data_IF_399802833922
#
_entry.id   IF_399802833922
#
_cell.length_a   1.000
_cell.length_b   1.000
_cell.length_c   1.000
_cell.angle_alpha   90.00
_cell.angle_beta   90.00
_cell.angle_gamma   90.00
#
_symmetry.space_group_name_H-M   'P 1'
#
loop_
_entity.id
_entity.type
_entity.pdbx_description
1 polymer ?
#
# COMPACT_ATOMS: atom_id res chain seq x y z
N UNK A 1 32.73 -20.80 -19.25
CA UNK A 1 32.60 -20.53 -17.95
C UNK A 1 30.99 -20.47 -17.23
N UNK A 2 29.84 -19.29 -17.60
CA UNK A 2 28.99 -19.58 -17.55
C UNK A 2 28.06 -20.89 -17.59
N UNK A 3 28.51 -21.81 -19.12
CA UNK A 3 27.56 -22.60 -19.66
C UNK A 3 27.95 -24.14 -18.95
N UNK A 4 29.65 -24.07 -18.17
CA UNK A 4 29.67 -25.07 -17.09
C UNK A 4 29.21 -25.20 -15.69
N UNK A 5 29.07 -23.52 -14.97
CA UNK A 5 27.97 -23.17 -13.64
C UNK A 5 26.67 -23.89 -14.24
N UNK A 6 26.15 -23.57 -15.16
CA UNK A 6 24.95 -24.07 -15.77
C UNK A 6 24.41 -25.13 -15.68
N UNK A 7 25.63 -26.30 -16.24
CA UNK A 7 25.04 -27.29 -16.50
C UNK A 7 25.49 -28.11 -14.86
N UNK A 8 26.03 -27.57 -13.91
CA UNK A 8 26.36 -28.14 -12.83
C UNK A 8 25.56 -27.55 -12.16
N UNK A 9 25.04 -27.13 -11.95
CA UNK A 9 23.55 -25.89 -10.89
C UNK A 9 22.48 -26.64 -11.28
N UNK A 10 21.98 -27.35 -12.33
CA UNK A 10 21.10 -28.57 -12.78
C UNK A 10 21.30 -29.66 -12.73
N UNK A 11 22.33 -30.11 -12.31
CA UNK A 11 22.72 -31.41 -12.03
C UNK A 11 23.02 -31.71 -10.39
N UNK A 12 22.91 -30.66 -9.62
CA UNK A 12 22.71 -30.62 -8.47
C UNK A 12 21.24 -30.22 -7.51
N UNK A 13 20.14 -29.53 -8.42
CA UNK A 13 18.53 -29.15 -8.71
C UNK A 13 18.90 -27.67 -7.92
N UNK A 14 19.57 -27.53 -8.03
CA UNK A 14 19.86 -25.47 -7.94
C UNK A 14 18.95 -25.04 -9.18
N UNK A 15 17.97 -24.96 -9.28
CA UNK A 15 16.91 -24.60 -10.22
C UNK A 15 17.70 -22.39 -9.50
N UNK A 16 18.09 -21.65 -10.82
CA UNK A 16 18.72 -20.71 -10.43
C UNK A 16 16.75 -19.48 -10.49
N UNK A 17 16.92 -18.71 -9.63
CA UNK A 17 15.64 -18.44 -9.37
C UNK A 17 15.76 -16.99 -10.70
N UNK A 18 15.44 -17.38 -11.62
CA UNK A 18 15.49 -16.34 -12.97
C UNK A 18 14.06 -15.10 -12.24
N UNK A 19 14.19 -13.69 -12.57
CA UNK A 19 13.17 -12.19 -12.46
C UNK A 19 12.33 -13.34 -12.51
N UNK A 20 11.98 -13.89 -13.39
CA UNK A 20 10.30 -14.48 -13.87
C UNK A 20 9.68 -15.06 -12.30
N UNK A 21 10.73 -16.58 -12.64
CA UNK A 21 10.50 -17.25 -11.02
C UNK A 21 10.13 -16.73 -10.17
N UNK A 22 11.19 -15.48 -9.65
CA UNK A 22 10.95 -15.03 -8.41
C UNK A 22 9.97 -13.96 -8.42
N UNK A 23 9.23 -13.40 -9.46
CA UNK A 23 7.83 -12.52 -9.26
C UNK A 23 6.96 -13.52 -9.00
N UNK A 24 6.72 -14.73 -9.17
CA UNK A 24 6.15 -15.82 -9.77
C UNK A 24 5.51 -16.33 -7.90
N UNK A 25 6.79 -16.75 -7.64
CA UNK A 25 6.51 -17.14 -6.15
C UNK A 25 7.15 -15.87 -5.33
N UNK A 26 7.11 -14.52 -5.72
CA UNK A 26 6.46 -13.83 -4.79
C UNK A 26 5.05 -13.27 -4.65
N UNK A 27 4.46 -13.20 -5.42
CA UNK A 27 3.34 -13.27 -6.33
C UNK A 27 2.52 -14.33 -5.39
N UNK A 28 2.81 -15.79 -5.57
CA UNK A 28 2.06 -16.73 -4.88
C UNK A 28 2.51 -16.63 -3.01
N UNK A 29 3.36 -16.02 -2.45
CA UNK A 29 3.65 -15.53 -1.04
C UNK A 29 2.78 -14.62 -0.56
N UNK A 30 2.86 -13.12 -2.01
CA UNK A 30 1.48 -12.36 -1.54
C UNK A 30 0.31 -12.71 -1.05
N UNK A 31 -0.06 -13.41 -2.13
CA UNK A 31 -1.73 -14.28 -1.89
C UNK A 31 -1.73 -15.25 -0.75
N UNK A 32 -1.03 -15.61 -0.17
CA UNK A 32 -0.95 -16.37 0.94
C UNK A 32 -1.06 -15.70 2.01
N UNK A 33 0.07 -14.54 2.15
CA UNK A 33 -0.15 -13.00 3.22
C UNK A 33 -1.21 -12.51 3.58
N UNK A 34 -1.85 -12.41 2.16
CA UNK A 34 -3.58 -11.57 2.33
C UNK A 34 -4.57 -12.63 2.60
N UNK A 35 -4.41 -13.61 2.39
CA UNK A 35 -5.44 -14.61 3.05
C UNK A 35 -5.09 -14.33 4.31
N UNK A 36 -3.85 -14.91 4.93
CA UNK A 36 -3.43 -14.64 6.65
C UNK A 36 -3.98 -13.36 7.20
N UNK A 37 -4.15 -12.02 6.40
CA UNK A 37 -4.18 -11.01 6.87
C UNK A 37 -5.84 -10.84 7.30
N UNK A 38 -6.64 -11.28 5.82
CA UNK A 38 -7.74 -10.80 6.04
C UNK A 38 -8.54 -12.12 6.94
N UNK A 39 -8.05 -13.17 7.11
CA UNK A 39 -8.41 -14.37 7.90
C UNK A 39 -8.02 -13.73 9.49
N UNK A 40 -7.60 -12.43 9.59
CA UNK A 40 -7.21 -12.45 11.16
C UNK A 40 -6.56 -13.16 11.94
N UNK A 41 -5.84 -13.66 11.52
CA UNK A 41 -5.08 -15.30 12.18
C UNK A 41 -4.12 -14.80 13.39
N UNK A 42 -4.52 -15.12 14.25
CA UNK A 42 -3.81 -14.43 15.74
C UNK A 42 -2.64 -14.82 16.05
N UNK A 43 -1.67 -15.99 15.12
CA UNK A 43 -0.39 -16.22 14.54
C UNK A 43 0.09 -15.61 13.83
N UNK A 44 -0.25 -14.42 13.16
CA UNK A 44 0.22 -13.97 12.37
C UNK A 44 0.44 -12.33 12.47
N UNK A 45 1.28 -11.97 12.16
CA UNK A 45 1.45 -10.44 12.59
C UNK A 45 1.74 -9.52 11.17
N UNK A 46 0.97 -9.08 10.76
CA UNK A 46 1.52 -8.51 9.29
C UNK A 46 2.17 -7.30 9.66
N UNK A 47 2.47 -6.68 10.93
CA UNK A 47 3.38 -5.53 11.43
C UNK A 47 4.83 -6.05 10.84
N UNK A 48 5.01 -7.52 11.10
CA UNK A 48 6.73 -8.01 11.04
C UNK A 48 7.08 -7.51 9.32
N UNK A 49 6.22 -7.76 8.19
CA UNK A 49 6.44 -7.36 6.93
C UNK A 49 6.27 -6.65 6.25
N UNK A 50 5.93 -4.90 7.40
CA UNK A 50 5.89 -3.74 6.79
C UNK A 50 6.96 -2.98 5.65
N UNK A 51 7.97 -3.28 5.99
CA UNK A 51 9.41 -2.78 5.31
C UNK A 51 9.13 -3.43 3.42
N UNK A 52 9.44 -5.39 3.75
CA UNK A 52 9.32 -5.51 2.51
C UNK A 52 8.18 -5.78 1.94
N UNK A 53 7.12 -5.73 2.61
CA UNK A 53 5.83 -4.84 1.34
C UNK A 53 5.60 -3.55 1.14
N UNK A 54 6.22 -2.43 1.83
CA UNK A 54 6.71 -1.12 1.09
C UNK A 54 7.43 -1.44 0.16
N UNK A 55 8.83 -2.16 0.01
CA UNK A 55 9.46 -2.25 -0.85
C UNK A 55 8.66 -3.08 -1.96
N UNK A 56 7.74 -3.94 -2.12
CA UNK A 56 7.13 -4.59 -2.79
C UNK A 56 6.06 -3.89 -3.41
N UNK A 57 5.65 -2.74 -3.01
CA UNK A 57 5.00 -1.78 -3.57
C UNK A 57 5.46 -0.68 -5.27
N UNK A 58 6.75 -1.03 -5.00
CA UNK A 58 7.74 -0.73 -6.21
C UNK A 58 7.82 -1.77 -7.08
N UNK A 59 7.13 -2.70 -7.07
CA UNK A 59 7.30 -3.73 -8.14
C UNK A 59 6.61 -3.09 -9.68
N UNK A 60 7.33 -3.52 -10.51
CA UNK A 60 7.04 -3.19 -11.97
C UNK A 60 5.26 -4.62 -11.89
N UNK A 61 5.41 -5.86 -11.49
CA UNK A 61 4.01 -6.17 -11.26
C UNK A 61 3.06 -6.36 -10.73
N UNK A 62 2.03 -5.50 -11.33
CA UNK A 62 0.96 -5.14 -11.19
C UNK A 62 0.25 -5.93 -10.41
N UNK A 63 -0.07 -6.99 -10.33
CA UNK A 63 -0.59 -8.04 -9.75
C UNK A 63 0.03 -8.19 -8.38
N UNK A 64 1.24 -9.05 -8.27
CA UNK A 64 2.14 -8.30 -6.96
C UNK A 64 2.13 -7.26 -6.18
N UNK A 65 2.28 -6.22 -7.04
CA UNK A 65 1.76 -4.76 -6.33
C UNK A 65 0.47 -4.45 -5.72
N UNK A 66 -0.66 -5.16 -6.18
CA UNK A 66 -1.82 -4.60 -5.75
C UNK A 66 -2.11 -5.81 -5.12
N UNK A 67 -1.42 -7.00 -4.66
CA UNK A 67 -1.26 -7.86 -3.51
C UNK A 67 -1.03 -7.18 -2.55
N UNK A 68 0.24 -7.13 -2.46
CA UNK A 68 1.20 -6.23 -1.58
C UNK A 68 0.12 -5.44 -1.06
N UNK A 69 -0.35 -3.81 -1.99
CA UNK A 69 -0.95 -2.75 -1.05
C UNK A 69 -2.14 -3.46 -0.09
N UNK A 70 -2.52 -4.50 -0.66
CA UNK A 70 -4.39 -5.34 0.31
C UNK A 70 -3.52 -5.88 1.49
N UNK A 71 -2.42 -6.43 1.30
CA UNK A 71 -1.61 -7.38 2.64
C UNK A 71 -1.39 -5.97 3.94
N UNK A 72 -0.75 -5.06 3.03
CA UNK A 72 -0.23 -3.41 3.78
C UNK A 72 -1.27 -2.97 4.54
N UNK A 73 -2.74 -3.08 3.72
CA UNK A 73 -4.20 -2.51 4.86
C UNK A 73 -3.96 -2.76 6.02
N UNK A 74 -3.73 -4.08 6.02
CA UNK A 74 -3.91 -4.45 7.72
C UNK A 74 -2.62 -4.89 8.80
N UNK A 75 -1.55 -3.92 8.11
CA UNK A 75 -0.66 -3.37 8.84
C UNK A 75 -0.96 -2.42 10.13
N UNK A 76 -1.52 -1.66 10.00
CA UNK A 76 -2.24 -0.93 10.85
C UNK A 76 -0.94 0.21 11.16
N UNK A 77 -0.18 0.64 10.28
CA UNK A 77 0.63 1.72 11.07
C UNK A 77 0.87 3.33 10.04
N UNK A 78 1.50 3.90 10.40
CA UNK A 78 1.33 5.12 9.90
C UNK A 78 2.58 4.99 8.73
N UNK A 79 3.79 4.12 8.81
CA UNK A 79 4.11 4.34 7.52
C UNK A 79 3.63 3.32 6.59
N UNK A 80 2.42 2.57 6.87
CA UNK A 80 2.12 1.38 5.53
C UNK A 80 1.08 2.54 5.24
N UNK A 81 0.46 3.19 5.66
CA UNK A 81 -0.80 4.12 4.77
C UNK A 81 -0.45 5.66 4.54
N UNK A 82 1.25 5.84 4.68
CA UNK A 82 2.06 6.81 4.28
C UNK A 82 2.23 6.18 3.23
N UNK A 83 2.98 5.18 3.03
CA UNK A 83 3.49 3.78 1.39
C UNK A 83 2.21 4.29 0.33
N UNK A 84 1.00 3.90 1.15
CA UNK A 84 -0.36 3.68 -0.02
C UNK A 84 -0.48 5.12 -0.42
N UNK A 85 -0.79 5.90 0.48
CA UNK A 85 -1.11 7.25 0.29
C UNK A 85 -0.25 8.13 -1.09
N UNK A 86 1.14 8.19 -0.81
CA UNK A 86 2.02 8.10 -1.72
C UNK A 86 1.55 8.09 -3.10
N UNK A 87 1.73 6.48 -3.29
CA UNK A 87 1.23 6.25 -4.64
C UNK A 87 0.26 6.87 -5.14
N UNK A 88 -1.22 7.13 -3.97
CA UNK A 88 -2.51 7.72 -4.51
C UNK A 88 -2.34 9.29 -4.72
N UNK A 89 -1.38 9.58 -4.27
CA UNK A 89 -1.18 10.82 -4.71
C UNK A 89 -0.36 11.42 -5.75
N UNK A 90 0.25 10.48 -6.32
CA UNK A 90 1.63 10.58 -7.01
C UNK A 90 0.95 10.93 -8.39
N UNK A 91 0.60 12.18 -9.04
CA UNK A 91 0.03 12.48 -10.57
C UNK A 91 0.83 12.44 -11.31
N UNK A 92 1.89 11.68 -11.24
CA UNK A 92 2.93 10.70 -12.37
C UNK A 92 2.18 9.63 -12.61
N UNK A 93 1.65 8.87 -11.79
CA UNK A 93 1.11 7.51 -11.76
C UNK A 93 -0.45 7.48 -12.87
N UNK A 94 -0.10 6.23 -13.59
CA UNK A 94 -1.56 5.86 -14.00
C UNK A 94 -2.65 6.29 -13.29
N UNK A 95 -3.74 6.41 -14.24
CA UNK A 95 -4.72 6.80 -13.00
C UNK A 95 -5.57 5.51 -12.49
N UNK A 96 -5.60 4.68 -13.22
CA UNK A 96 -6.27 3.67 -12.17
C UNK A 96 -5.45 2.42 -11.27
N UNK A 97 -3.97 3.10 -11.14
CA UNK A 97 -2.93 2.55 -10.25
C UNK A 97 -3.69 3.48 -8.96
N UNK A 98 -3.85 4.87 -9.30
CA UNK A 98 -3.92 6.02 -8.63
C UNK A 98 -5.29 5.62 -7.30
N UNK A 99 -6.43 5.17 -8.38
CA UNK A 99 -7.57 4.72 -7.93
C UNK A 99 -7.81 3.62 -7.06
N UNK A 100 -6.73 2.50 -7.28
CA UNK A 100 -6.66 1.57 -6.82
C UNK A 100 -5.46 1.32 -5.09
N UNK A 101 -5.21 2.32 -4.93
CA UNK A 101 -3.88 2.89 -4.49
C UNK A 101 -5.29 3.79 -3.31
N UNK A 102 -6.03 4.67 -3.67
CA UNK A 102 -7.35 5.51 -2.46
C UNK A 102 -8.30 4.05 -1.97
N UNK A 103 -8.54 3.25 -3.46
CA UNK A 103 -9.47 2.16 -2.62
C UNK A 103 -8.88 0.93 -1.79
N UNK A 104 -7.47 0.89 -1.70
CA UNK A 104 -6.80 0.21 -0.77
C UNK A 104 -6.44 1.19 0.43
N UNK A 105 -6.58 2.12 0.64
CA UNK A 105 -6.03 3.39 1.37
C UNK A 105 -7.72 3.31 2.48
N UNK A 106 -8.62 3.61 1.65
CA UNK A 106 -10.29 3.34 2.30
C UNK A 106 -10.32 2.17 3.06
N UNK A 107 -9.65 1.28 2.58
CA UNK A 107 -9.96 -0.47 3.21
C UNK A 107 -8.99 -0.51 4.90
N UNK A 108 -7.17 0.20 4.87
CA UNK A 108 -6.95 0.26 5.74
C UNK A 108 -7.88 1.44 6.53
N UNK A 109 -7.96 2.40 6.12
CA UNK A 109 -9.05 3.31 7.17
C UNK A 109 -10.21 2.73 7.72
N UNK A 110 -10.66 2.03 7.15
CA UNK A 110 -12.06 1.16 7.78
C UNK A 110 -11.16 0.16 8.82
N UNK A 111 -10.58 -0.30 8.95
CA UNK A 111 -10.08 -1.67 9.48
C UNK A 111 -9.02 -0.51 10.92
N UNK A 112 -8.01 0.26 10.35
CA UNK A 112 -7.13 0.70 11.33
C UNK A 112 -7.89 2.65 11.72
N UNK A 113 -8.48 3.15 11.27
CA UNK A 113 -8.71 4.35 11.13
C UNK A 113 -7.44 5.45 10.49
N UNK A 114 -7.84 6.56 10.88
CA UNK A 114 -6.72 7.63 10.15
C UNK A 114 -5.07 7.51 10.47
N UNK A 115 -4.62 7.19 10.16
CA UNK A 115 -3.34 6.94 11.02
C UNK A 115 -2.02 8.04 9.39
N UNK A 116 -2.33 8.89 9.28
CA UNK A 116 -1.82 9.86 8.04
C UNK A 116 -1.88 10.99 8.68
N UNK A 117 -0.26 11.68 8.35
CA UNK A 117 -0.04 13.35 8.67
C UNK A 117 -0.99 14.25 8.08
N UNK A 118 -1.27 15.14 8.83
CA UNK A 118 -2.14 16.36 8.73
C UNK A 118 -1.47 16.74 7.11
N UNK A 119 -0.71 17.10 6.48
CA UNK A 119 -0.40 17.45 5.56
C UNK A 119 -0.84 16.17 4.24
N UNK A 120 -0.56 14.71 4.14
CA UNK A 120 -1.42 14.38 3.60
C UNK A 120 -2.76 14.31 3.27
N UNK A 121 -3.30 14.02 4.46
CA UNK A 121 -4.77 14.27 4.38
C UNK A 121 -5.61 15.62 3.93
N UNK A 122 -4.61 16.55 4.04
CA UNK A 122 -5.10 17.81 3.46
C UNK A 122 -5.08 17.71 1.78
N UNK A 123 -3.94 17.18 1.20
CA UNK A 123 -4.02 16.41 -0.24
C UNK A 123 -4.82 15.58 -1.15
N UNK A 124 -4.97 14.69 0.01
CA UNK A 124 -6.63 14.55 -0.37
C UNK A 124 -7.66 14.29 -0.38
N UNK A 125 -7.78 15.42 0.57
CA UNK A 125 -9.25 16.94 0.99
C UNK A 125 -8.85 17.74 -0.90
N UNK A 126 -8.02 18.25 -0.86
CA UNK A 126 -7.71 18.89 -1.96
C UNK A 126 -8.31 17.79 -3.22
N UNK A 127 -7.90 17.07 -3.84
CA UNK A 127 -8.13 16.25 -4.54
C UNK A 127 -9.30 15.47 -4.68
N UNK A 128 -9.89 15.20 -3.81
CA UNK A 128 -11.71 15.50 -3.34
C UNK A 128 -12.49 16.67 -3.87
N UNK A 129 -12.03 17.57 -4.05
CA UNK A 129 -12.40 18.52 -4.51
C UNK A 129 -12.49 19.11 -5.24
N UNK A 130 -11.14 18.99 -5.99
CA UNK A 130 -10.59 19.47 -7.31
C UNK A 130 -9.85 19.06 -8.41
N UNK A 131 -9.76 17.78 -8.68
CA UNK A 131 -9.62 16.82 -9.32
C UNK A 131 -10.35 17.16 -10.89
N UNK A 132 -9.31 17.15 -11.74
CA UNK A 132 -10.09 17.22 -12.85
C UNK A 132 -10.75 15.32 -13.14
N UNK A 133 -10.01 14.27 -12.50
CA UNK A 133 -10.79 12.92 -13.04
C UNK A 133 -11.82 12.85 -12.09
N UNK A 134 -12.95 12.88 -12.54
CA UNK A 134 -14.36 12.26 -11.71
C UNK A 134 -14.00 10.84 -10.58
N UNK A 135 -12.62 10.05 -11.16
CA UNK A 135 -13.17 8.64 -10.91
C UNK A 135 -11.99 8.96 -9.87
N UNK A 136 -11.19 9.43 -9.98
CA UNK A 136 -10.10 9.98 -8.94
C UNK A 136 -10.64 10.51 -7.97
N UNK A 137 -11.82 11.59 -8.09
CA UNK A 137 -11.82 12.54 -7.25
C UNK A 137 -12.93 11.37 -6.63
N UNK A 138 -13.45 10.65 -6.86
CA UNK A 138 -14.72 9.48 -6.10
C UNK A 138 -13.74 8.88 -5.40
N UNK A 139 -12.70 8.16 -5.70
CA UNK A 139 -11.56 7.33 -4.90
C UNK A 139 -11.20 7.92 -3.56
N UNK A 140 -10.49 9.20 -3.88
CA UNK A 140 -9.94 10.05 -2.85
C UNK A 140 -11.65 10.37 -1.88
N UNK A 141 -12.45 10.92 -2.17
CA UNK A 141 -13.72 11.47 -0.98
C UNK A 141 -13.92 10.06 -0.67
N UNK A 142 -14.20 8.71 -1.23
CA UNK A 142 -14.47 7.46 -0.19
C UNK A 142 -13.07 6.79 0.40
N UNK A 143 -11.50 7.21 -0.03
CA UNK A 143 -10.74 7.22 1.31
C UNK A 143 -10.81 8.14 2.09
N UNK A 144 -10.91 9.43 2.49
CA UNK A 144 -11.22 10.15 3.13
C UNK A 144 -12.57 10.15 4.20
N UNK A 145 -13.60 9.19 3.72
CA UNK A 145 -14.80 8.93 4.65
C UNK A 145 -14.56 8.08 5.51
N UNK A 146 -13.44 6.81 4.47
CA UNK A 146 -12.78 5.60 5.07
C UNK A 146 -12.07 5.78 6.48
N UNK A 147 -11.02 7.04 6.17
CA UNK A 147 -10.23 7.71 7.40
C UNK A 147 -11.30 7.89 8.54
N UNK A 148 -12.27 8.22 8.31
CA UNK A 148 -12.88 9.16 9.71
C UNK A 148 -12.46 9.88 10.27
N UNK A 149 -11.79 10.51 8.84
CA UNK A 149 -11.12 11.87 9.23
C UNK A 149 -11.76 13.17 10.15
N UNK A 150 -12.16 13.56 10.88
CA UNK A 150 -12.95 14.06 11.74
C UNK A 150 -13.33 15.49 10.77
N UNK A 151 -14.10 15.75 10.96
CA UNK A 151 -15.05 16.92 10.08
C UNK A 151 -14.43 18.51 10.81
N UNK A 152 -13.63 18.54 10.15
CA UNK A 152 -12.72 19.79 10.66
C UNK A 152 -11.18 19.60 11.94
N UNK A 153 -10.10 19.51 11.02
CA UNK A 153 -8.87 19.97 12.05
C UNK A 153 -9.10 21.03 13.09
N UNK A 154 -10.07 21.28 13.07
CA UNK A 154 -9.89 22.46 13.90
C UNK A 154 -9.56 22.97 15.59
N UNK A 155 -9.82 21.30 15.91
CA UNK A 155 -9.13 20.58 17.30
C UNK A 155 -7.48 21.10 17.13
N UNK A 156 -6.72 20.42 16.19
CA UNK A 156 -5.43 20.68 15.75
C UNK A 156 -4.80 22.28 15.88
N UNK A 157 -5.67 22.93 14.99
CA UNK A 157 -5.76 24.13 14.79
C UNK A 157 -5.49 24.94 16.12
N UNK A 158 -6.18 25.17 17.00
CA UNK A 158 -6.63 25.39 18.03
C UNK A 158 -5.11 25.27 19.56
N UNK A 159 -5.19 23.67 19.03
CA UNK A 159 -4.45 23.59 20.32
C UNK A 159 -2.59 24.09 19.42
N UNK A 160 -2.20 24.14 18.44
CA UNK A 160 -0.82 25.10 18.40
C UNK A 160 -1.05 26.34 18.26
N UNK A 161 -1.84 26.95 18.67
CA UNK A 161 -2.45 28.62 19.12
C UNK A 161 -2.11 28.80 19.98
N UNK A 162 -2.08 27.79 21.42
CA UNK A 162 -1.78 27.92 22.66
C UNK A 162 0.08 27.51 22.96
N UNK A 163 0.14 27.14 22.14
CA UNK A 163 2.46 26.71 22.13
C UNK A 163 3.13 28.31 22.05
N UNK A 164 2.50 29.49 21.40
CA UNK A 164 3.43 30.62 21.89
C UNK A 164 3.70 31.05 23.21
#
# INVERSE_FOLDING_TARGET
LRSAIDRVSRAVGMIQITPEAGTAIALDAAGVLETLAVTGNPLFDPAQLEQPLINALGSSDAALRSTTARVLSHVCSTAAQTALAKIALDAGREAELRIEMFDVLAQAGKQCGNLLGQPQVQEIIKLAENEADMSIRTAASQALGALNVPAGSGSQIIRNLYRE
#
